data_IF_697355925467
#
_entry.id   IF_697355925467
#
_cell.length_a   1.000
_cell.length_b   1.000
_cell.length_c   1.000
_cell.angle_alpha   90.00
_cell.angle_beta   90.00
_cell.angle_gamma   90.00
#
_symmetry.space_group_name_H-M   'P 1'
#
loop_
_entity.id
_entity.type
_entity.pdbx_description
1 polymer ?
#
# COMPACT_ATOMS: atom_id res chain seq x y z
N UNK A 1 -22.33 27.11 15.20
CA UNK A 1 -23.39 27.73 15.57
C UNK A 1 -23.84 29.31 15.87
N UNK A 2 -22.71 30.16 14.86
CA UNK A 2 -22.15 31.58 15.08
C UNK A 2 -22.82 32.28 13.57
N UNK A 3 -23.51 31.36 12.19
CA UNK A 3 -23.26 32.51 11.35
C UNK A 3 -24.46 32.99 10.68
N UNK A 4 -25.25 32.58 11.92
CA UNK A 4 -26.99 33.42 11.93
C UNK A 4 -26.93 34.81 11.94
N UNK A 5 -25.89 35.56 12.87
CA UNK A 5 -26.24 37.28 12.55
C UNK A 5 -24.78 37.53 11.60
N UNK A 6 -24.28 36.74 11.16
CA UNK A 6 -23.40 37.38 9.91
C UNK A 6 -24.24 38.05 8.76
N UNK A 7 -23.46 39.53 8.73
CA UNK A 7 -24.43 40.56 8.28
C UNK A 7 -25.51 41.87 8.97
N UNK A 8 -26.08 41.27 10.29
CA UNK A 8 -27.05 41.59 10.58
C UNK A 8 -26.69 42.68 11.35
N UNK A 9 -27.49 44.36 11.75
CA UNK A 9 -27.21 45.15 12.64
C UNK A 9 -27.69 44.52 14.31
N UNK A 10 -27.13 44.35 14.99
CA UNK A 10 -27.20 44.00 16.21
C UNK A 10 -26.88 45.35 17.07
N UNK A 11 -27.52 45.48 18.68
CA UNK A 11 -27.34 46.71 19.70
C UNK A 11 -26.15 46.07 20.27
N UNK A 12 -24.78 46.74 20.39
CA UNK A 12 -24.01 46.28 21.73
C UNK A 12 -24.37 46.29 22.95
N UNK A 13 -24.23 45.33 23.58
CA UNK A 13 -24.90 45.11 24.71
C UNK A 13 -24.25 46.11 26.25
N UNK A 14 -23.12 46.63 26.08
CA UNK A 14 -22.58 47.51 26.58
C UNK A 14 -23.38 48.86 26.47
N UNK A 15 -23.51 49.54 25.62
CA UNK A 15 -23.44 51.10 25.23
C UNK A 15 -25.22 50.89 24.14
N UNK A 16 -25.55 49.82 24.19
CA UNK A 16 -26.62 49.97 23.01
C UNK A 16 -26.66 50.63 21.33
N UNK A 17 -25.40 51.11 21.43
CA UNK A 17 -25.14 51.81 20.00
C UNK A 17 -25.79 50.53 18.39
N UNK A 18 -25.90 51.08 17.60
CA UNK A 18 -25.97 50.29 16.33
C UNK A 18 -25.13 49.57 15.89
N UNK A 19 -24.33 47.98 16.19
CA UNK A 19 -23.23 47.84 15.83
C UNK A 19 -23.36 46.48 14.50
N UNK A 20 -22.69 46.66 13.13
CA UNK A 20 -23.20 45.73 12.30
C UNK A 20 -21.74 44.83 12.33
N UNK A 21 -22.14 43.02 12.37
CA UNK A 21 -21.19 42.32 12.46
C UNK A 21 -21.07 42.04 11.21
N UNK A 22 -19.52 42.19 11.06
CA UNK A 22 -18.72 41.64 9.72
C UNK A 22 -19.52 40.51 9.30
N UNK A 23 -19.95 40.06 8.35
CA UNK A 23 -20.00 39.34 7.58
C UNK A 23 -18.39 38.19 7.59
N UNK A 24 -18.05 37.19 7.76
CA UNK A 24 -17.10 36.52 7.12
C UNK A 24 -17.06 36.86 5.85
N UNK A 25 -15.81 37.62 5.62
CA UNK A 25 -16.04 37.71 3.88
C UNK A 25 -15.48 36.18 3.37
N UNK A 26 -16.92 35.53 3.10
CA UNK A 26 -16.42 34.05 2.72
C UNK A 26 -15.26 34.41 1.65
N UNK A 27 -13.85 33.66 2.14
CA UNK A 27 -12.85 34.07 1.70
C UNK A 27 -13.09 33.99 0.38
N UNK A 28 -13.27 34.79 -0.65
CA UNK A 28 -13.04 34.95 -2.13
C UNK A 28 -12.57 33.76 -2.60
N UNK A 29 -13.09 33.30 -2.74
CA UNK A 29 -12.67 31.29 -3.23
C UNK A 29 -11.29 31.96 -4.07
N UNK A 30 -9.96 32.03 -3.99
CA UNK A 30 -8.77 32.22 -4.91
C UNK A 30 -9.21 31.70 -6.11
N UNK A 31 -9.29 31.85 -7.34
CA UNK A 31 -9.84 31.73 -8.58
C UNK A 31 -8.77 30.72 -8.43
N UNK A 32 -10.02 29.12 -8.98
CA UNK A 32 -10.41 28.25 -8.95
C UNK A 32 -8.65 27.70 -9.44
N UNK A 33 -7.62 27.27 -9.24
CA UNK A 33 -6.31 27.18 -9.41
C UNK A 33 -6.26 26.51 -10.81
N UNK A 34 -5.16 26.43 -11.56
CA UNK A 34 -5.22 25.92 -12.85
C UNK A 34 -5.40 24.31 -12.30
N UNK A 35 -5.27 24.07 -10.98
CA UNK A 35 -5.14 22.71 -10.97
C UNK A 35 -6.87 21.64 -10.77
N UNK A 36 -7.57 22.63 -10.61
CA UNK A 36 -9.24 22.61 -10.65
C UNK A 36 -9.59 22.48 -12.31
N UNK A 37 -9.19 23.69 -12.81
CA UNK A 37 -9.71 23.38 -14.41
C UNK A 37 -8.55 22.28 -15.32
N UNK A 38 -7.25 21.54 -14.48
CA UNK A 38 -6.55 20.70 -15.01
C UNK A 38 -7.69 19.22 -14.41
N UNK A 39 -8.20 19.14 -13.53
CA UNK A 39 -8.86 18.32 -12.59
C UNK A 39 -10.37 17.91 -13.89
N UNK A 40 -11.01 19.26 -14.11
CA UNK A 40 -12.16 19.02 -14.75
C UNK A 40 -11.88 19.23 -16.12
N UNK A 41 -10.75 19.51 -16.65
CA UNK A 41 -10.42 18.47 -18.24
C UNK A 41 -10.19 17.04 -18.13
N UNK A 42 -9.63 16.59 -17.02
CA UNK A 42 -9.55 15.62 -16.85
C UNK A 42 -10.59 14.49 -17.04
N UNK A 43 -11.92 14.53 -15.64
CA UNK A 43 -12.79 14.52 -15.88
C UNK A 43 -13.50 14.72 -17.17
N UNK A 44 -13.88 15.60 -17.93
CA UNK A 44 -14.40 15.55 -18.85
C UNK A 44 -13.71 14.85 -20.40
N UNK A 45 -12.58 14.40 -20.36
CA UNK A 45 -11.92 14.27 -21.21
C UNK A 45 -12.77 12.67 -22.19
N UNK A 46 -13.67 12.63 -23.25
CA UNK A 46 -14.50 11.40 -23.42
C UNK A 46 -13.53 10.50 -23.18
N UNK A 47 -13.95 9.27 -22.85
CA UNK A 47 -13.04 8.06 -22.81
C UNK A 47 -12.73 7.34 -23.54
N UNK A 48 -11.89 7.45 -23.99
CA UNK A 48 -11.21 6.86 -25.61
C UNK A 48 -11.76 5.76 -25.59
N UNK A 49 -12.79 5.42 -26.88
CA UNK A 49 -13.19 4.87 -27.25
C UNK A 49 -12.33 3.45 -27.72
N UNK A 50 -12.57 2.32 -27.03
CA UNK A 50 -11.65 0.90 -27.45
C UNK A 50 -10.90 1.16 -28.77
N UNK A 51 -10.35 1.68 -29.41
CA UNK A 51 -9.62 2.10 -30.82
C UNK A 51 -9.35 0.59 -30.48
N UNK A 52 -10.04 -0.54 -31.24
CA UNK A 52 -9.53 -1.76 -31.97
C UNK A 52 -8.96 -2.33 -31.36
N UNK A 53 -8.95 -3.10 -30.14
CA UNK A 53 -8.51 -4.00 -29.02
C UNK A 53 -8.04 -5.15 -29.96
N UNK A 54 -6.55 -5.40 -30.37
CA UNK A 54 -6.20 -6.48 -31.20
C UNK A 54 -6.80 -7.44 -30.60
N UNK A 55 -7.17 -8.18 -31.49
CA UNK A 55 -8.14 -9.66 -31.36
C UNK A 55 -7.33 -10.94 -30.85
N UNK A 56 -6.43 -10.50 -30.12
CA UNK A 56 -5.49 -11.66 -29.15
C UNK A 56 -6.15 -12.14 -27.91
N UNK A 57 -7.55 -11.79 -27.92
CA UNK A 57 -8.22 -12.55 -26.95
C UNK A 57 -8.74 -13.97 -27.13
N UNK A 58 -8.19 -14.64 -28.08
CA UNK A 58 -8.63 -15.87 -28.21
C UNK A 58 -8.04 -16.68 -26.99
N UNK A 59 -9.52 -17.47 -26.40
CA UNK A 59 -9.13 -18.03 -25.54
C UNK A 59 -7.66 -19.08 -25.08
N UNK A 60 -6.54 -18.82 -24.21
CA UNK A 60 -5.40 -19.64 -25.04
C UNK A 60 -6.17 -21.48 -24.31
N UNK A 61 -5.87 -22.41 -25.61
CA UNK A 61 -6.14 -23.34 -25.16
C UNK A 61 -5.80 -23.84 -24.07
N UNK A 62 -6.38 -24.27 -23.21
CA UNK A 62 -6.17 -24.98 -21.89
C UNK A 62 -5.33 -26.34 -22.48
N UNK A 63 -4.04 -26.00 -21.52
CA UNK A 63 -3.09 -27.30 -21.75
C UNK A 63 -3.90 -28.39 -21.13
N UNK A 64 -4.12 -29.20 -22.58
CA UNK A 64 -4.18 -30.61 -22.45
C UNK A 64 -4.30 -31.54 -20.90
N UNK A 65 -4.80 -31.65 -19.94
CA UNK A 65 -4.34 -32.02 -18.71
C UNK A 65 -3.82 -33.19 -18.84
N UNK A 66 -2.77 -33.85 -18.69
CA UNK A 66 -2.24 -35.53 -18.96
C UNK A 66 -3.04 -36.18 -18.03
N UNK A 67 -4.03 -37.26 -18.71
CA UNK A 67 -5.09 -37.95 -18.16
C UNK A 67 -4.18 -38.44 -16.90
N UNK A 68 -4.60 -38.71 -15.71
CA UNK A 68 -4.98 -39.22 -13.98
C UNK A 68 -3.76 -40.28 -14.37
N UNK A 69 -3.01 -40.55 -14.38
CA UNK A 69 -1.89 -41.79 -14.75
C UNK A 69 -2.62 -42.50 -13.10
N UNK A 70 -3.04 -44.44 -13.84
CA UNK A 70 -3.54 -45.07 -12.97
C UNK A 70 -2.72 -45.69 -11.46
N UNK A 71 -3.22 -45.16 -10.64
CA UNK A 71 -2.34 -45.63 -9.21
C UNK A 71 -2.02 -46.98 -9.15
N UNK A 72 -0.32 -47.35 -8.99
CA UNK A 72 -0.51 -48.79 -8.96
C UNK A 72 -1.24 -49.60 -7.77
N UNK A 73 -1.83 -50.80 -8.14
CA UNK A 73 -2.74 -51.55 -6.85
C UNK A 73 -0.67 -52.21 -6.06
N UNK A 74 -0.56 -51.32 -5.13
CA UNK A 74 0.83 -52.00 -4.04
C UNK A 74 -0.01 -53.16 -3.80
N UNK A 75 0.63 -54.13 -3.96
CA UNK A 75 -0.11 -55.60 -3.44
C UNK A 75 0.05 -55.28 -1.35
N UNK A 76 -0.59 -55.96 -1.08
CA UNK A 76 -1.24 -56.21 -0.31
C UNK A 76 0.39 -56.63 0.91
N UNK A 77 1.10 -55.76 1.99
CA UNK A 77 2.59 -56.12 1.85
C UNK A 77 2.03 -57.31 3.25
N UNK A 78 2.34 -58.23 3.58
CA UNK A 78 1.68 -58.86 4.57
C UNK A 78 3.16 -58.70 6.00
N UNK A 79 2.21 -58.11 7.31
CA UNK A 79 2.96 -57.93 8.30
C UNK A 79 4.39 -58.64 8.06
N UNK A 80 5.10 -57.30 8.33
CA UNK A 80 6.66 -57.17 8.72
C UNK A 80 6.65 -56.66 10.19
N UNK A 81 7.31 -57.82 10.77
CA UNK A 81 7.74 -57.43 11.91
C UNK A 81 8.38 -56.11 11.90
N UNK A 82 8.00 -55.27 12.74
CA UNK A 82 8.19 -54.50 13.56
C UNK A 82 10.12 -54.08 14.13
N UNK A 83 10.27 -53.57 13.06
CA UNK A 83 11.95 -53.04 13.36
C UNK A 83 11.78 -51.56 14.00
N UNK A 84 12.77 -51.49 15.23
CA UNK A 84 12.76 -50.65 15.87
C UNK A 84 12.84 -49.72 14.95
N UNK A 85 12.28 -48.21 14.84
CA UNK A 85 12.53 -47.38 13.81
C UNK A 85 13.62 -46.71 14.63
N UNK A 86 14.64 -46.36 13.54
CA UNK A 86 15.90 -45.94 13.78
C UNK A 86 15.15 -44.34 14.33
N UNK A 87 15.72 -43.05 14.89
CA UNK A 87 15.52 -41.76 15.12
C UNK A 87 14.97 -41.17 14.15
N UNK A 88 14.05 -40.93 13.76
CA UNK A 88 13.99 -39.90 12.52
C UNK A 88 14.36 -38.75 12.67
N UNK A 89 15.45 -38.07 11.57
CA UNK A 89 16.32 -36.74 11.58
C UNK A 89 15.95 -35.58 11.12
N UNK A 90 13.93 -36.18 11.80
CA UNK A 90 13.43 -34.90 11.41
C UNK A 90 13.14 -34.16 12.62
N UNK A 91 13.81 -34.56 13.90
CA UNK A 91 13.39 -33.41 15.16
C UNK A 91 15.21 -32.65 14.57
N UNK A 92 15.40 -31.95 13.98
CA UNK A 92 16.26 -31.04 14.50
C UNK A 92 15.48 -29.98 15.07
N UNK A 93 15.55 -29.66 16.07
CA UNK A 93 15.75 -28.45 17.09
C UNK A 93 16.58 -28.11 16.49
N UNK A 94 16.17 -26.82 15.83
CA UNK A 94 17.57 -26.05 15.51
C UNK A 94 17.82 -25.39 17.07
N UNK A 95 19.20 -25.42 17.64
CA UNK A 95 19.59 -24.43 18.43
C UNK A 95 19.59 -23.26 19.17
N UNK A 96 18.68 -23.13 20.23
CA UNK A 96 18.06 -21.78 20.58
C UNK A 96 19.86 -20.66 20.32
N UNK A 97 19.09 -20.12 19.37
CA UNK A 97 20.46 -19.04 19.16
C UNK A 97 20.63 -17.89 20.34
N UNK A 98 21.63 -18.39 21.33
CA UNK A 98 21.68 -17.75 22.28
C UNK A 98 23.13 -16.71 21.83
N UNK A 99 22.89 -16.07 21.18
CA UNK A 99 23.46 -14.76 20.73
C UNK A 99 22.21 -13.86 20.79
N UNK A 100 23.16 -13.26 21.85
CA UNK A 100 22.65 -11.31 22.21
C UNK A 100 23.11 -10.98 20.91
N UNK A 101 22.98 -10.97 19.99
CA UNK A 101 22.29 -10.24 18.89
C UNK A 101 21.32 -9.56 18.47
N UNK A 102 21.38 -8.49 18.21
CA UNK A 102 20.07 -7.62 17.65
C UNK A 102 19.19 -8.25 16.52
N UNK A 103 18.06 -9.30 17.40
CA UNK A 103 17.40 -9.68 16.46
C UNK A 103 16.79 -8.99 15.07
N UNK A 104 17.32 -8.43 14.29
CA UNK A 104 16.25 -8.10 13.08
C UNK A 104 15.78 -8.43 12.29
N UNK A 105 13.99 -8.76 12.62
CA UNK A 105 13.37 -9.21 12.06
C UNK A 105 13.33 -9.01 10.24
N UNK A 106 12.90 -10.10 9.28
CA UNK A 106 13.71 -10.28 8.06
C UNK A 106 12.42 -9.06 7.57
N UNK A 107 11.34 -8.45 8.01
CA UNK A 107 10.70 -7.45 7.29
C UNK A 107 11.20 -6.18 7.70
N UNK A 108 12.25 -5.54 8.78
CA UNK A 108 12.66 -4.54 8.72
C UNK A 108 13.70 -4.53 8.31
N UNK A 109 14.60 -5.35 7.62
CA UNK A 109 15.74 -5.40 6.94
C UNK A 109 15.46 -5.15 5.68
N UNK A 110 14.07 -6.07 4.88
CA UNK A 110 13.63 -5.58 3.97
C UNK A 110 12.77 -4.27 3.91
N UNK A 111 12.23 -3.69 4.85
CA UNK A 111 11.98 -2.10 4.24
C UNK A 111 12.69 -0.98 4.72
N UNK A 112 14.19 -1.46 5.56
CA UNK A 112 15.56 -0.73 5.02
C UNK A 112 15.72 -0.56 3.61
N UNK A 113 16.16 -2.14 3.18
CA UNK A 113 16.48 -1.73 1.90
C UNK A 113 15.70 -1.38 1.00
N UNK A 114 14.73 -1.41 1.35
CA UNK A 114 13.62 -0.71 -0.10
C UNK A 114 13.65 0.93 0.30
N UNK A 115 13.90 1.44 1.47
CA UNK A 115 13.84 2.89 1.62
C UNK A 115 15.65 3.26 1.36
N UNK A 116 16.54 2.47 1.22
CA UNK A 116 17.49 2.81 0.84
C UNK A 116 17.71 3.02 -0.83
N UNK A 117 17.75 1.99 -1.48
CA UNK A 117 16.72 2.04 -3.06
C UNK A 117 16.85 2.99 -3.39
N UNK A 118 15.12 3.51 -2.83
CA UNK A 118 14.30 5.05 -3.09
C UNK A 118 14.86 5.67 -2.65
N UNK A 119 16.11 6.35 -1.62
CA UNK A 119 16.71 7.25 -1.64
C UNK A 119 17.81 7.65 -2.84
N UNK A 120 18.53 6.38 -3.21
CA UNK A 120 19.51 6.71 -4.28
C UNK A 120 18.84 6.83 -5.46
N UNK A 121 18.16 6.39 -5.59
CA UNK A 121 17.66 6.19 -6.95
C UNK A 121 16.71 7.65 -7.03
N UNK A 122 16.17 8.19 -6.04
CA UNK A 122 15.59 9.52 -5.62
C UNK A 122 17.15 10.78 -6.35
N UNK A 123 18.19 10.24 -5.48
CA UNK A 123 19.43 11.53 -5.75
C UNK A 123 19.73 11.44 -7.42
N UNK A 124 19.74 10.02 -7.60
CA UNK A 124 20.37 9.74 -9.11
C UNK A 124 19.21 10.60 -10.07
N UNK A 125 18.10 10.36 -9.54
CA UNK A 125 16.86 11.21 -11.04
C UNK A 125 17.29 12.42 -10.77
N UNK A 126 17.22 13.05 -9.49
CA UNK A 126 17.25 15.01 -9.06
C UNK A 126 18.18 15.01 -10.18
N UNK A 127 19.89 14.32 -9.52
CA UNK A 127 21.14 14.59 -10.80
C UNK A 127 20.75 14.47 -11.99
N UNK A 128 19.59 14.02 -12.56
CA UNK A 128 19.61 13.80 -14.10
C UNK A 128 19.01 15.05 -14.33
N UNK A 129 18.34 15.50 -13.37
CA UNK A 129 17.40 16.49 -13.69
C UNK A 129 15.81 16.31 -14.38
N UNK A 130 15.68 15.02 -13.75
CA UNK A 130 14.42 14.36 -14.14
C UNK A 130 13.50 14.11 -12.89
N UNK A 131 12.10 14.90 -12.86
CA UNK A 131 11.29 15.05 -11.75
C UNK A 131 10.61 13.51 -11.84
N UNK A 132 11.10 12.50 -11.27
CA UNK A 132 10.23 11.05 -10.98
C UNK A 132 9.17 11.67 -9.51
N UNK A 133 8.15 10.94 -10.18
CA UNK A 133 7.06 10.91 -8.79
C UNK A 133 7.17 9.67 -8.69
N UNK A 134 7.66 8.89 -9.18
CA UNK A 134 7.38 7.10 -8.63
C UNK A 134 8.35 7.03 -7.14
N UNK A 135 9.60 7.76 -7.34
CA UNK A 135 10.77 7.47 -6.27
C UNK A 135 9.62 7.91 -4.87
N UNK A 136 9.09 9.11 -4.55
CA UNK A 136 8.28 9.13 -3.67
C UNK A 136 6.93 8.69 -3.66
N UNK A 137 6.65 7.56 -4.02
CA UNK A 137 5.13 6.72 -3.90
C UNK A 137 5.75 5.47 -3.44
N UNK A 138 7.28 5.01 -3.84
CA UNK A 138 7.47 3.80 -3.36
C UNK A 138 8.32 4.15 -1.60
N UNK A 139 8.75 4.82 -1.63
CA UNK A 139 8.95 5.67 -0.30
C UNK A 139 7.95 5.67 0.69
N UNK A 140 6.96 6.14 0.68
CA UNK A 140 5.68 5.86 1.27
C UNK A 140 5.18 4.44 1.27
N UNK A 141 5.16 3.63 0.44
CA UNK A 141 5.04 2.23 0.10
C UNK A 141 6.04 1.55 1.54
N UNK A 142 7.49 1.75 1.56
CA UNK A 142 8.13 1.31 2.01
C UNK A 142 8.32 1.64 3.37
N UNK A 143 7.86 2.54 4.07
CA UNK A 143 7.07 3.27 5.12
C UNK A 143 6.24 2.55 6.25
N UNK A 144 5.62 2.39 4.91
CA UNK A 144 3.94 1.70 5.71
C UNK A 144 4.07 0.48 5.77
N UNK A 145 4.88 -0.84 5.09
CA UNK A 145 5.45 -1.99 5.26
C UNK A 145 6.62 -1.50 6.97
N UNK A 146 7.35 -0.76 7.12
CA UNK A 146 7.90 -0.78 8.17
C UNK A 146 6.96 -0.88 9.22
N UNK A 147 5.89 0.73 9.37
CA UNK A 147 5.37 0.41 10.24
C UNK A 147 4.32 -0.57 10.55
N UNK A 148 3.67 -1.25 9.81
CA UNK A 148 3.17 -2.10 9.82
C UNK A 148 4.10 -3.68 10.48
N UNK A 149 5.42 -3.63 10.18
CA UNK A 149 6.18 -4.61 10.66
C UNK A 149 6.37 -4.46 12.19
N UNK A 150 6.78 -3.23 12.76
CA UNK A 150 6.86 -2.99 13.76
C UNK A 150 6.05 -2.96 14.88
N UNK A 151 4.68 -2.14 14.18
CA UNK A 151 3.59 -2.72 14.79
C UNK A 151 3.03 -3.87 15.46
N UNK A 152 3.45 -4.32 14.33
CA UNK A 152 2.54 -6.32 14.58
C UNK A 152 3.08 -7.26 15.05
N UNK A 153 4.42 -6.56 15.85
CA UNK A 153 5.09 -7.99 16.33
C UNK A 153 5.28 -7.58 17.93
N UNK A 154 4.54 -7.10 18.67
CA UNK A 154 3.70 -7.18 19.75
C UNK A 154 2.81 -7.79 20.45
N UNK A 155 2.41 -8.96 19.95
CA UNK A 155 0.82 -9.70 20.20
C UNK A 155 2.19 -10.73 20.30
N UNK A 156 2.78 -11.65 20.50
CA UNK A 156 3.60 -12.85 21.52
C UNK A 156 4.17 -12.67 22.67
#
# INVERSE_FOLDING_TARGET
>A
MSDEYAGKRTKCPSCAAPLTVPAPEVAALAPASEEEAAYRALMDSPEPEPANAPAWSAPRPEPDEPAPKPKPKIPALEKRRSVPSAPRADDYDPPPSRGGGIHISSGVLGGCGMMLGAVVWFGLGWAAGVIYFYPPVLFVFGLVAVVRGLLGHSED
#
